data_IF_364260573183
#
_entry.id   IF_364260573183
#
_cell.length_a   1.000
_cell.length_b   1.000
_cell.length_c   1.000
_cell.angle_alpha   90.00
_cell.angle_beta   90.00
_cell.angle_gamma   90.00
#
_symmetry.space_group_name_H-M   'P 1'
#
loop_
_entity.id
_entity.type
_entity.pdbx_description
1 polymer ?
#
# COMPACT_ATOMS: atom_id res chain seq x y z
N UNK A 1 14.49 -2.72 6.72
CA UNK A 1 13.34 -1.93 5.71
C UNK A 1 12.20 -1.87 7.13
N UNK A 2 12.00 -0.50 8.06
CA UNK A 2 11.07 -0.14 8.65
C UNK A 2 10.12 0.15 8.10
N UNK A 3 8.93 -0.50 8.60
CA UNK A 3 7.44 -0.10 8.00
C UNK A 3 6.79 0.63 8.81
N UNK A 4 6.18 1.77 8.05
CA UNK A 4 5.42 2.76 9.02
C UNK A 4 4.04 3.49 8.54
N UNK A 5 3.06 3.76 9.54
CA UNK A 5 1.99 4.20 8.71
C UNK A 5 1.71 5.86 9.25
N UNK A 6 0.93 6.50 8.47
CA UNK A 6 -0.01 7.48 9.11
C UNK A 6 -1.00 7.53 9.62
N UNK A 7 -1.68 8.52 10.07
CA UNK A 7 -2.80 8.70 10.51
C UNK A 7 -3.73 8.79 9.65
N UNK A 8 -3.41 9.32 7.73
CA UNK A 8 -4.82 8.90 7.13
C UNK A 8 -5.02 7.30 6.61
N UNK A 9 -3.67 6.85 6.47
CA UNK A 9 -3.58 5.63 6.44
C UNK A 9 -4.23 4.89 7.61
N UNK A 10 -4.74 5.06 8.88
CA UNK A 10 -4.90 4.23 9.78
C UNK A 10 -6.69 4.31 9.83
N UNK A 11 -6.58 5.45 9.26
CA UNK A 11 -8.81 6.17 9.30
C UNK A 11 -9.35 5.26 7.44
N UNK A 12 -8.22 5.39 6.63
CA UNK A 12 -8.33 4.50 5.82
C UNK A 12 -8.49 3.31 5.90
N UNK A 13 -7.43 2.91 6.55
CA UNK A 13 -7.51 0.84 6.91
C UNK A 13 -8.64 0.69 8.01
N UNK A 14 -9.19 1.62 8.57
CA UNK A 14 -10.43 1.38 9.90
C UNK A 14 -11.71 1.51 9.07
N UNK A 15 -11.84 1.79 7.42
CA UNK A 15 -12.68 2.05 7.02
C UNK A 15 -13.14 0.65 6.56
N UNK A 16 -11.99 -0.04 5.84
CA UNK A 16 -11.90 -1.25 5.18
C UNK A 16 -13.09 -2.04 6.10
N UNK A 17 -13.28 -3.56 4.43
CA UNK A 17 -14.30 -4.31 5.18
C UNK A 17 -12.98 -5.30 6.06
N UNK A 18 -14.06 -6.30 7.04
CA UNK A 18 -13.40 -6.57 8.21
C UNK A 18 -12.11 -8.10 7.13
N UNK A 19 -12.69 -8.66 5.88
CA UNK A 19 -12.14 -9.33 5.17
C UNK A 19 -10.77 -8.44 4.63
N UNK A 20 -11.32 -7.60 4.15
CA UNK A 20 -9.76 -6.91 3.46
C UNK A 20 -8.81 -6.24 4.73
N UNK A 21 -9.31 -6.08 5.68
CA UNK A 21 -8.14 -5.66 6.83
C UNK A 21 -7.51 -7.15 7.12
N UNK A 22 -7.98 -8.32 7.21
CA UNK A 22 -7.23 -9.54 7.38
C UNK A 22 -6.35 -9.58 6.19
N UNK A 23 -6.57 -9.26 4.90
CA UNK A 23 -5.90 -9.46 4.02
C UNK A 23 -4.81 -8.38 3.45
N UNK A 24 -4.58 -7.17 4.05
CA UNK A 24 -3.91 -6.14 4.31
C UNK A 24 -2.68 -6.57 5.87
N UNK A 25 -3.15 -7.20 6.02
CA UNK A 25 -2.30 -7.56 7.31
C UNK A 25 -1.24 -9.28 6.90
N UNK A 26 -1.69 -9.98 6.12
CA UNK A 26 -1.28 -11.05 5.71
C UNK A 26 -0.32 -10.88 4.52
N UNK A 27 -0.95 -9.68 3.57
CA UNK A 27 0.04 -9.12 2.66
C UNK A 27 0.98 -8.33 2.81
N UNK A 28 0.63 -7.36 3.96
CA UNK A 28 2.52 -6.60 4.71
C UNK A 28 3.04 -7.81 5.03
N UNK A 29 2.90 -8.77 6.00
CA UNK A 29 3.46 -10.26 6.46
C UNK A 29 4.52 -10.42 5.63
N UNK A 30 3.77 -10.60 4.28
CA UNK A 30 4.95 -11.43 3.76
C UNK A 30 5.41 -10.27 2.77
N UNK A 31 5.22 -9.10 2.62
CA UNK A 31 5.93 -8.00 1.87
C UNK A 31 6.99 -7.77 3.35
N UNK A 32 6.80 -7.89 4.37
CA UNK A 32 8.35 -7.83 4.85
C UNK A 32 9.02 -8.17 4.57
N UNK A 33 8.94 -10.09 4.30
CA UNK A 33 9.67 -10.88 4.30
C UNK A 33 9.98 -11.25 3.01
N UNK A 34 9.36 -11.19 2.09
CA UNK A 34 9.79 -10.94 0.67
C UNK A 34 9.29 -9.97 -0.27
N UNK A 35 9.76 -8.97 -0.34
CA UNK A 35 9.41 -7.43 -1.23
C UNK A 35 9.02 -7.98 -2.73
N UNK A 36 10.04 -8.61 -3.50
CA UNK A 36 9.88 -8.46 -4.89
C UNK A 36 9.00 -10.14 -5.51
N UNK A 37 8.06 -10.11 -4.29
CA UNK A 37 7.16 -11.49 -4.69
C UNK A 37 5.94 -10.88 -5.88
N UNK A 38 6.30 -11.51 -7.26
CA UNK A 38 5.46 -11.63 -7.78
C UNK A 38 3.78 -11.01 -7.66
N UNK A 39 3.32 -11.90 -6.87
CA UNK A 39 1.61 -11.33 -6.29
C UNK A 39 1.15 -10.15 -5.87
N UNK A 40 2.40 -9.40 -5.23
CA UNK A 40 2.27 -8.15 -3.94
C UNK A 40 2.34 -7.15 -5.31
N UNK A 41 2.63 -7.50 -6.44
CA UNK A 41 2.88 -6.40 -7.59
C UNK A 41 3.40 -5.04 -7.37
N UNK A 42 4.48 -5.09 -5.99
CA UNK A 42 4.55 -3.96 -5.51
C UNK A 42 6.23 -3.17 -6.07
N UNK A 43 5.58 -2.08 -7.07
CA UNK A 43 5.61 -1.38 -7.86
C UNK A 43 6.15 0.15 -7.50
N UNK A 44 7.34 1.29 -8.03
CA UNK A 44 7.46 2.26 -8.43
C UNK A 44 5.90 2.51 -9.26
N UNK A 45 5.37 3.89 -8.45
CA UNK A 45 4.09 4.45 -9.36
C UNK A 45 4.18 5.76 -9.93
N UNK A 46 5.08 6.54 -9.23
CA UNK A 46 5.46 7.83 -9.65
C UNK A 46 6.86 8.23 -10.22
N UNK A 47 7.04 9.06 -10.96
CA UNK A 47 8.09 9.21 -12.21
C UNK A 47 8.98 9.76 -11.33
N UNK A 48 8.98 10.90 -10.58
CA UNK A 48 9.56 11.59 -10.00
C UNK A 48 9.94 11.12 -8.34
N UNK A 49 9.12 10.76 -7.43
CA UNK A 49 9.20 11.36 -5.97
C UNK A 49 8.89 9.16 -5.94
N UNK A 50 9.70 8.36 -4.87
CA UNK A 50 9.31 7.13 -4.49
C UNK A 50 7.69 6.95 -4.17
N UNK A 51 7.23 6.70 -4.85
CA UNK A 51 6.11 6.44 -4.81
C UNK A 51 5.51 5.03 -4.98
N UNK A 52 5.68 3.95 -4.21
CA UNK A 52 4.67 2.66 -4.31
C UNK A 52 3.45 2.13 -4.02
N UNK A 53 3.26 1.31 -5.20
CA UNK A 53 2.26 0.24 -5.21
C UNK A 53 2.09 -0.89 -4.67
N UNK A 54 1.12 -1.04 -3.49
CA UNK A 54 1.38 -2.64 -3.44
C UNK A 54 -0.35 -3.43 -3.68
N UNK A 55 -0.19 -4.67 -4.18
CA UNK A 55 -1.48 -5.28 -4.08
C UNK A 55 -2.49 -6.17 -2.74
N UNK A 56 -2.86 -5.14 -2.10
CA UNK A 56 -3.80 -6.26 -1.59
C UNK A 56 -4.91 -7.28 -1.66
N UNK A 57 -5.59 -6.98 -2.56
CA UNK A 57 -6.46 -7.78 -3.32
C UNK A 57 -6.76 -7.88 -4.75
N UNK A 58 -7.41 -8.28 -5.62
CA UNK A 58 -8.45 -8.01 -7.10
C UNK A 58 -8.54 -6.60 -7.20
N UNK A 59 -8.82 -5.83 -5.90
CA UNK A 59 -10.14 -4.78 -6.02
C UNK A 59 -9.70 -4.12 -5.13
N UNK A 60 -8.46 -3.93 -4.04
CA UNK A 60 -7.56 -3.44 -3.35
C UNK A 60 -6.21 -2.82 -3.21
N UNK A 61 -5.82 -1.70 -2.98
CA UNK A 61 -4.39 -1.45 -3.20
C UNK A 61 -3.93 -0.74 -2.16
N UNK A 62 -2.84 -0.64 -1.60
CA UNK A 62 -2.16 0.59 -0.51
C UNK A 62 -1.02 1.01 -0.75
N UNK A 63 -0.88 2.40 -0.64
CA UNK A 63 0.32 3.34 -1.48
C UNK A 63 1.18 3.93 -0.25
N UNK A 64 2.21 3.95 -0.87
CA UNK A 64 3.75 4.36 0.68
C UNK A 64 4.42 5.33 -0.58
N UNK A 65 5.40 5.86 0.41
CA UNK A 65 6.76 6.63 0.29
C UNK A 65 7.46 5.87 0.39
N UNK A 66 8.71 5.40 -0.33
CA UNK A 66 9.98 4.24 0.34
C UNK A 66 11.31 5.60 0.38
N UNK A 67 11.54 5.77 1.38
CA UNK A 67 12.83 6.13 1.95
C UNK A 67 13.82 5.49 1.63
N UNK A 68 15.56 5.27 1.75
CA UNK A 68 16.16 4.63 1.69
C UNK A 68 16.26 3.49 2.51
N UNK A 69 15.96 3.88 3.93
CA UNK A 69 15.40 2.50 4.43
C UNK A 69 13.94 1.94 5.58
N UNK A 70 13.19 2.94 4.64
CA UNK A 70 11.81 3.03 5.34
C UNK A 70 10.81 3.17 4.11
N UNK A 71 9.90 2.37 4.65
CA UNK A 71 8.26 2.30 4.08
C UNK A 71 7.51 2.73 4.77
N UNK A 72 6.72 4.50 4.16
CA UNK A 72 6.05 5.45 5.18
C UNK A 72 4.56 4.92 4.05
N UNK A 73 3.42 4.45 4.73
CA UNK A 73 2.09 4.08 4.03
C UNK A 73 1.00 4.81 4.31
N UNK A 74 0.90 6.15 3.38
CA UNK A 74 0.29 7.14 3.86
C UNK A 74 -1.46 6.56 2.91
N UNK A 75 -1.38 5.93 2.32
CA UNK A 75 -3.56 5.19 1.96
C UNK A 75 -3.39 3.89 1.65
N UNK A 76 -4.84 3.40 1.68
CA UNK A 76 -5.05 1.77 1.18
C UNK A 76 -6.55 1.96 1.32
N UNK A 77 -6.84 1.44 0.12
CA UNK A 77 -8.39 1.53 -0.44
C UNK A 77 -8.93 0.87 -1.61
N UNK A 78 -9.83 1.31 -2.32
CA UNK A 78 -10.21 0.39 -3.38
C UNK A 78 -9.74 1.14 -4.84
N UNK A 79 -9.98 -0.20 -5.79
CA UNK A 79 -8.71 0.21 -7.12
C UNK A 79 -9.32 1.26 -7.39
N UNK A 80 -10.66 2.03 -7.67
CA UNK A 80 -11.90 2.51 -8.29
C UNK A 80 -10.69 4.26 -7.45
N UNK A 81 -10.45 4.25 -5.75
CA UNK A 81 -10.13 5.37 -5.16
C UNK A 81 -8.77 5.47 -5.66
N UNK A 82 -7.88 4.05 -5.88
CA UNK A 82 -6.24 4.61 -6.28
C UNK A 82 -6.27 5.13 -7.39
N UNK A 83 -7.35 5.13 -8.39
CA UNK A 83 -7.13 5.27 -9.96
C UNK A 83 -7.72 7.15 -9.54
N UNK A 84 -8.48 7.66 -8.80
CA UNK A 84 -8.36 8.79 -8.64
C UNK A 84 -7.14 9.44 -7.82
N UNK A 85 -6.83 8.60 -6.83
CA UNK A 85 -5.37 9.04 -6.11
C UNK A 85 -4.15 9.25 -7.01
N UNK A 86 -3.70 8.12 -8.03
CA UNK A 86 -3.14 8.58 -9.12
C UNK A 86 -3.52 9.70 -9.54
N UNK A 87 -3.87 10.01 -10.61
CA UNK A 87 -4.39 11.13 -11.54
C UNK A 87 -3.75 12.64 -10.30
N UNK A 88 -3.68 12.39 -9.10
CA UNK A 88 -3.23 14.14 -8.48
C UNK A 88 -1.91 13.34 -7.55
N UNK A 89 -1.69 12.70 -8.05
CA UNK A 89 -0.12 12.28 -7.59
C UNK A 89 0.94 12.98 -9.41
#
# INVERSE_FOLDING_TARGET
MESRTTERFRKCFQNLPKKIKNQARAVFKVWETKPDQKSLKFKKIHSKENIYSIRIGLNWRAVGVKNDEQMIWFWIGSHSDYNNLIKRL
#
